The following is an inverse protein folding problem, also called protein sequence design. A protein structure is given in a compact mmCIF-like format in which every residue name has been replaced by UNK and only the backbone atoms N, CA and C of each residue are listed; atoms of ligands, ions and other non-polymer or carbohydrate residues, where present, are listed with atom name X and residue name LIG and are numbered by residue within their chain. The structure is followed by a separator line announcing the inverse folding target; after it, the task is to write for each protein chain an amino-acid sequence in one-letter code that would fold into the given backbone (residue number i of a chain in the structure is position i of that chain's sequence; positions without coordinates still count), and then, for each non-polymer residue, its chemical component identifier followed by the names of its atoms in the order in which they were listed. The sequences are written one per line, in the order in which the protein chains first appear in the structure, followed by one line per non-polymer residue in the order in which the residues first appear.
data_IF_935791445894
#
_entry.id   IF_935791445894
#
_cell.length_a   1.000
_cell.length_b   1.000
_cell.length_c   1.000
_cell.angle_alpha   90.00
_cell.angle_beta   90.00
_cell.angle_gamma   90.00
#
_symmetry.space_group_name_H-M   'P 1'
#
loop_
_entity.id
_entity.type
_entity.pdbx_description
1 polymer ?
#
# COMPACT_ATOMS: atom_id res chain seq x y z
N UNK A 1 -62.53 -7.69 -17.86
CA UNK A 1 -61.56 -6.16 -18.27
C UNK A 1 -60.73 -7.23 -17.68
N UNK A 2 -59.40 -7.59 -18.13
CA UNK A 2 -58.24 -7.73 -18.11
C UNK A 2 -56.73 -6.60 -17.56
N UNK A 3 -57.14 -6.62 -16.02
CA UNK A 3 -55.88 -5.64 -15.69
C UNK A 3 -54.45 -6.05 -16.22
N UNK A 4 -53.66 -5.28 -16.48
CA UNK A 4 -52.39 -5.76 -17.36
C UNK A 4 -51.37 -4.84 -16.45
N UNK A 5 -51.04 -5.60 -15.56
CA UNK A 5 -49.62 -5.61 -14.42
C UNK A 5 -48.53 -5.39 -15.15
N UNK A 6 -48.19 -4.01 -15.23
CA UNK A 6 -46.56 -3.15 -16.03
C UNK A 6 -45.70 -3.67 -14.74
N UNK A 7 -44.55 -4.70 -15.00
CA UNK A 7 -43.78 -4.98 -14.24
C UNK A 7 -42.94 -3.83 -14.61
N UNK A 8 -42.06 -2.69 -13.90
CA UNK A 8 -40.72 -2.05 -14.30
C UNK A 8 -39.87 -2.26 -13.63
N UNK A 9 -39.40 -3.15 -14.16
CA UNK A 9 -37.78 -3.75 -13.43
C UNK A 9 -37.18 -2.72 -13.37
N UNK A 10 -36.69 -1.83 -12.27
CA UNK A 10 -36.08 -0.54 -11.94
C UNK A 10 -34.24 -1.33 -12.20
N UNK A 11 -33.79 -1.04 -13.23
CA UNK A 11 -32.28 -1.40 -12.97
C UNK A 11 -31.33 -0.71 -12.31
N UNK A 12 -31.23 -1.15 -11.02
CA UNK A 12 -29.99 -0.08 -9.94
C UNK A 12 -28.79 -0.62 -10.56
N UNK A 13 -28.49 0.34 -11.44
CA UNK A 13 -27.06 0.23 -11.92
C UNK A 13 -26.58 0.66 -10.82
N UNK A 14 -25.44 -0.81 -9.85
CA UNK A 14 -24.77 -0.39 -8.67
C UNK A 14 -23.13 0.02 -9.93
N UNK A 15 -23.07 1.66 -9.18
CA UNK A 15 -21.74 2.41 -10.25
C UNK A 15 -20.97 1.88 -8.92
N UNK A 16 -19.76 1.13 -9.18
CA UNK A 16 -18.81 0.67 -8.23
C UNK A 16 -18.08 2.24 -8.53
N UNK A 17 -18.45 3.31 -7.69
CA UNK A 17 -17.53 3.72 -6.55
C UNK A 17 -15.88 3.85 -7.11
N UNK A 18 -15.23 3.51 -8.15
CA UNK A 18 -13.63 3.03 -8.28
C UNK A 18 -13.48 4.46 -7.50
N UNK A 19 -12.04 3.86 -6.20
CA UNK A 19 -11.63 4.97 -5.33
C UNK A 19 -10.99 5.43 -6.18
N UNK A 20 -11.09 6.98 -6.77
CA UNK A 20 -10.27 8.35 -7.04
C UNK A 20 -8.60 7.83 -6.61
N UNK A 21 -8.05 7.84 -8.08
CA UNK A 21 -6.64 7.73 -8.00
C UNK A 21 -5.81 9.08 -9.08
N UNK A 22 -4.41 8.33 -8.16
CA UNK A 22 -3.32 9.98 -9.42
C UNK A 22 -3.81 9.16 -10.78
N UNK A 23 -4.26 8.50 -11.82
CA UNK A 23 -4.58 7.67 -12.73
C UNK A 23 -5.54 8.51 -13.55
N UNK A 24 -6.11 8.90 -12.67
CA UNK A 24 -7.88 9.69 -13.28
C UNK A 24 -7.16 11.15 -13.46
N UNK A 25 -5.73 11.34 -13.41
CA UNK A 25 -5.84 12.83 -14.08
C UNK A 25 -4.98 13.23 -15.32
N UNK A 26 -5.06 14.11 -15.95
CA UNK A 26 -4.40 14.90 -16.69
C UNK A 26 -3.32 15.35 -16.65
N UNK A 27 -2.22 15.80 -16.80
CA UNK A 27 -1.75 17.10 -17.33
C UNK A 27 -0.70 17.26 -18.76
N UNK A 28 0.08 18.76 -18.85
CA UNK A 28 -0.04 18.57 -20.06
C UNK A 28 1.75 18.78 -20.05
N UNK A 29 2.50 18.51 -21.54
CA UNK A 29 4.09 18.37 -21.82
C UNK A 29 4.12 19.71 -22.00
N UNK A 30 5.54 20.02 -22.42
CA UNK A 30 5.96 20.99 -22.97
C UNK A 30 5.56 21.41 -23.80
N UNK A 31 4.94 20.97 -24.61
CA UNK A 31 4.63 21.28 -25.58
C UNK A 31 2.85 21.66 -25.56
N UNK A 32 2.41 21.34 -24.62
CA UNK A 32 0.94 21.98 -24.16
C UNK A 32 0.01 20.97 -24.90
N UNK A 33 0.45 19.69 -24.85
CA UNK A 33 -0.54 18.17 -25.13
C UNK A 33 -0.54 17.56 -23.92
N UNK A 34 -1.93 17.42 -23.94
CA UNK A 34 -2.66 16.51 -22.77
C UNK A 34 -1.40 15.16 -22.61
N UNK A 35 -0.90 14.75 -21.57
CA UNK A 35 -0.93 13.23 -21.03
C UNK A 35 -1.79 12.71 -19.78
N UNK A 36 -2.50 11.99 -19.79
CA UNK A 36 -2.95 11.29 -19.06
C UNK A 36 -2.05 10.49 -18.15
N UNK A 37 -2.00 10.59 -16.72
CA UNK A 37 -1.15 10.02 -15.76
C UNK A 37 -1.30 8.32 -15.50
N UNK A 38 -2.55 7.96 -16.63
CA UNK A 38 -2.77 6.52 -16.65
C UNK A 38 -1.73 5.70 -17.50
N UNK A 39 -0.94 6.86 -18.06
CA UNK A 39 0.12 6.31 -19.05
C UNK A 39 1.48 5.48 -18.11
N UNK A 40 1.36 6.69 -16.85
CA UNK A 40 2.39 5.81 -15.54
C UNK A 40 1.76 4.83 -14.49
N UNK A 41 0.70 3.90 -15.15
CA UNK A 41 -0.06 2.92 -14.11
C UNK A 41 1.32 1.61 -14.21
N UNK A 42 1.16 1.34 -12.81
CA UNK A 42 2.36 0.51 -12.70
C UNK A 42 3.72 0.95 -12.15
N UNK A 43 3.54 2.16 -12.13
CA UNK A 43 4.96 3.11 -11.76
C UNK A 43 4.98 3.15 -9.89
N UNK A 44 5.98 3.33 -9.93
CA UNK A 44 6.24 4.11 -8.57
C UNK A 44 6.04 5.64 -8.86
N UNK A 45 5.80 6.55 -8.54
CA UNK A 45 5.61 7.81 -8.97
C UNK A 45 6.48 8.71 -7.84
N UNK A 46 7.01 9.42 -7.90
CA UNK A 46 7.49 10.67 -7.38
C UNK A 46 6.74 12.06 -8.17
N UNK A 47 5.87 12.92 -7.62
CA UNK A 47 5.43 13.93 -8.19
C UNK A 47 5.74 15.27 -7.12
N UNK A 48 6.56 15.84 -8.10
CA UNK A 48 7.03 17.47 -6.89
C UNK A 48 6.91 18.64 -7.80
N UNK A 49 6.94 19.68 -7.08
CA UNK A 49 6.56 20.58 -7.68
C UNK A 49 7.99 21.75 -7.60
N UNK A 50 8.33 22.06 -8.49
CA UNK A 50 10.15 22.61 -8.78
C UNK A 50 9.80 24.09 -9.13
N UNK A 51 11.38 24.41 -8.92
CA UNK A 51 11.69 26.05 -9.59
C UNK A 51 13.30 26.04 -9.85
N UNK A 52 13.31 26.87 -10.53
CA UNK A 52 14.91 27.21 -11.14
C UNK A 52 15.88 28.41 -10.53
N UNK A 53 14.84 29.13 -9.49
CA UNK A 53 15.56 30.13 -8.39
C UNK A 53 14.82 29.73 -7.12
N UNK A 54 15.13 28.52 -6.85
CA UNK A 54 14.61 28.37 -5.24
C UNK A 54 15.88 28.19 -4.78
N UNK A 55 16.12 28.56 -2.88
CA UNK A 55 17.20 27.88 -2.51
C UNK A 55 17.48 26.29 -2.42
N UNK A 56 16.24 25.53 -2.74
CA UNK A 56 16.15 24.40 -2.91
C UNK A 56 15.84 23.55 -4.13
N UNK A 57 16.38 24.54 -4.91
CA UNK A 57 16.88 24.05 -6.19
C UNK A 57 18.19 23.42 -6.64
N UNK A 58 18.78 23.18 -5.48
CA UNK A 58 19.84 21.84 -5.84
C UNK A 58 19.46 20.48 -5.40
N UNK A 59 18.10 20.29 -4.69
CA UNK A 59 17.95 19.00 -4.86
C UNK A 59 17.24 18.41 -6.23
N UNK A 60 17.63 18.98 -7.81
CA UNK A 60 16.97 18.71 -8.73
C UNK A 60 19.15 17.21 -8.61
N UNK A 61 19.72 17.62 -8.01
CA UNK A 61 20.66 16.49 -8.26
C UNK A 61 20.46 14.87 -7.48
N UNK A 62 19.80 15.45 -6.30
CA UNK A 62 19.78 14.72 -5.79
C UNK A 62 18.23 13.61 -6.22
N UNK A 63 17.41 14.42 -6.94
CA UNK A 63 16.29 13.89 -7.91
C UNK A 63 16.77 12.86 -8.83
N UNK A 64 17.86 13.33 -9.24
CA UNK A 64 18.02 12.82 -11.03
C UNK A 64 19.44 11.70 -10.27
N UNK A 65 20.21 11.64 -9.33
CA UNK A 65 20.30 10.62 -8.50
C UNK A 65 19.61 9.44 -8.14
N UNK A 66 18.17 9.72 -7.48
CA UNK A 66 17.08 8.70 -7.25
C UNK A 66 16.42 7.99 -8.43
N UNK A 67 16.41 8.76 -9.51
CA UNK A 67 15.94 8.23 -10.76
C UNK A 67 16.42 7.57 -11.34
N UNK A 68 18.04 7.90 -11.82
CA UNK A 68 19.39 6.87 -12.26
C UNK A 68 18.99 5.88 -11.58
N UNK A 69 19.04 5.88 -10.58
CA UNK A 69 19.16 4.54 -9.44
C UNK A 69 17.47 3.41 -9.41
N UNK A 70 16.67 4.11 -9.59
CA UNK A 70 15.49 3.42 -9.51
C UNK A 70 14.52 3.23 -10.58
N UNK A 71 14.85 4.10 -11.87
CA UNK A 71 13.95 4.13 -13.04
C UNK A 71 13.63 2.52 -13.65
N UNK A 72 14.72 1.70 -13.72
CA UNK A 72 14.86 0.54 -14.31
C UNK A 72 14.17 -0.30 -13.57
N UNK A 73 13.43 0.01 -12.39
CA UNK A 73 12.81 -0.65 -11.43
C UNK A 73 11.25 -0.71 -11.36
N UNK A 74 11.20 0.30 -12.32
CA UNK A 74 9.80 1.05 -12.52
C UNK A 74 9.18 2.25 -11.53
N UNK A 75 10.27 2.96 -11.58
CA UNK A 75 9.84 4.17 -10.39
C UNK A 75 9.99 5.88 -11.80
N UNK A 76 9.78 6.79 -11.18
CA UNK A 76 9.15 7.64 -12.33
C UNK A 76 8.86 8.88 -11.51
N UNK A 77 10.11 10.16 -12.27
CA UNK A 77 9.62 11.84 -11.54
C UNK A 77 8.41 12.10 -12.11
N UNK A 78 7.33 12.91 -12.02
CA UNK A 78 6.85 13.47 -12.45
C UNK A 78 7.32 15.05 -11.55
N UNK A 79 8.08 16.07 -12.52
CA UNK A 79 8.28 17.12 -12.42
C UNK A 79 7.09 18.46 -12.98
N UNK A 80 6.93 19.12 -11.69
CA UNK A 80 5.75 20.16 -12.57
C UNK A 80 6.37 21.57 -11.73
N UNK A 81 7.14 22.65 -12.34
CA UNK A 81 7.56 23.93 -12.44
C UNK A 81 6.59 24.44 -11.60
N UNK A 82 6.90 25.44 -10.69
CA UNK A 82 5.59 26.04 -9.78
C UNK A 82 6.12 27.37 -9.64
N UNK A 83 5.47 28.94 -10.47
CA UNK A 83 5.83 30.20 -10.02
C UNK A 83 5.15 30.87 -8.88
N UNK A 84 4.51 30.11 -7.99
CA UNK A 84 3.24 30.65 -7.19
C UNK A 84 4.60 31.04 -5.49
N UNK A 85 5.62 30.59 -5.43
CA UNK A 85 6.17 30.53 -4.39
C UNK A 85 7.52 31.59 -4.63
N UNK A 86 7.20 33.12 -4.44
CA UNK A 86 8.11 33.78 -4.39
C UNK A 86 8.68 34.16 -6.13
N UNK A 87 7.90 33.89 -7.46
CA UNK A 87 7.92 33.72 -8.34
C UNK A 87 9.42 33.07 -9.06
N UNK A 88 9.70 32.19 -8.22
CA UNK A 88 10.97 31.33 -8.34
C UNK A 88 10.84 30.64 -9.63
N UNK A 89 10.27 29.88 -10.60
CA UNK A 89 9.70 29.98 -11.82
C UNK A 89 9.81 30.64 -13.03
N UNK A 90 10.67 31.63 -12.95
CA UNK A 90 10.73 32.73 -13.95
C UNK A 90 10.47 31.86 -15.47
N UNK A 91 10.23 32.57 -16.19
CA UNK A 91 10.08 31.90 -17.91
C UNK A 91 9.93 31.10 -18.73
N UNK A 92 9.52 30.75 -19.55
CA UNK A 92 9.01 29.74 -20.27
C UNK A 92 9.12 28.06 -20.40
N UNK A 93 8.49 27.51 -20.04
CA UNK A 93 8.62 25.96 -19.76
C UNK A 93 9.82 25.50 -20.77
N UNK A 94 10.18 25.96 -22.09
CA UNK A 94 11.22 25.17 -22.62
C UNK A 94 12.86 26.20 -22.07
N UNK A 95 12.63 27.09 -21.37
CA UNK A 95 13.50 27.71 -20.66
C UNK A 95 13.88 27.52 -19.49
N UNK A 96 12.93 26.55 -18.51
CA UNK A 96 13.44 25.97 -17.45
C UNK A 96 14.22 24.45 -17.88
N UNK A 97 13.53 23.46 -18.79
CA UNK A 97 13.53 22.57 -19.41
C UNK A 97 15.22 22.88 -19.19
N UNK A 98 15.28 23.77 -20.38
CA UNK A 98 16.49 23.40 -21.01
C UNK A 98 17.68 23.92 -19.99
N UNK A 99 17.36 24.76 -18.84
CA UNK A 99 17.89 25.20 -17.38
C UNK A 99 18.44 24.06 -16.65
N UNK A 100 17.17 23.02 -16.73
CA UNK A 100 17.33 21.91 -15.79
C UNK A 100 18.49 20.94 -16.21
N UNK A 101 18.21 20.88 -17.89
CA UNK A 101 19.04 19.51 -18.43
C UNK A 101 20.27 20.20 -18.57
N UNK A 102 21.00 21.38 -18.31
CA UNK A 102 22.07 22.23 -18.93
C UNK A 102 22.77 22.33 -17.36
N UNK A 103 22.21 22.10 -15.51
CA UNK A 103 22.92 22.30 -14.96
C UNK A 103 22.56 21.18 -14.20
N UNK A 104 21.50 20.47 -14.24
CA UNK A 104 21.37 18.82 -13.25
C UNK A 104 21.24 17.58 -14.01
N UNK A 105 21.51 17.92 -15.72
CA UNK A 105 21.64 16.79 -16.50
C UNK A 105 19.80 15.73 -16.46
N UNK A 106 19.26 16.50 -16.32
CA UNK A 106 17.46 15.95 -15.88
C UNK A 106 17.18 14.96 -16.58
N UNK A 107 17.08 13.87 -16.79
CA UNK A 107 16.11 12.67 -17.62
C UNK A 107 14.42 12.71 -17.31
N UNK A 108 13.92 12.68 -16.35
CA UNK A 108 13.08 12.27 -15.68
C UNK A 108 12.01 13.41 -16.64
N UNK A 109 10.59 13.10 -16.84
CA UNK A 109 10.15 14.10 -17.26
C UNK A 109 9.33 15.04 -16.68
N UNK A 110 9.67 16.25 -17.26
CA UNK A 110 9.08 17.66 -16.91
C UNK A 110 7.85 18.07 -17.62
N UNK A 111 7.08 18.70 -17.64
CA UNK A 111 5.73 18.71 -17.35
C UNK A 111 5.37 20.36 -17.49
N UNK A 112 4.61 21.01 -17.98
CA UNK A 112 4.30 22.17 -18.03
C UNK A 112 4.07 22.89 -16.90
N UNK A 113 4.22 23.94 -16.02
CA UNK A 113 4.06 25.02 -15.28
C UNK A 113 2.78 24.62 -14.36
N UNK A 114 2.42 24.58 -13.13
CA UNK A 114 1.18 24.23 -12.58
C UNK A 114 0.83 25.03 -11.83
N UNK A 115 -0.16 25.15 -11.28
CA UNK A 115 -0.76 25.74 -10.25
C UNK A 115 -1.10 24.94 -8.92
N UNK A 116 -0.66 25.14 -7.67
CA UNK A 116 -0.59 24.04 -6.49
C UNK A 116 -1.36 24.51 -5.49
N UNK A 117 -1.82 25.78 -5.86
CA UNK A 117 -2.75 26.32 -4.36
C UNK A 117 -3.78 27.51 -5.55
N UNK A 118 -4.43 27.81 -4.69
CA UNK A 118 -5.34 28.92 -5.04
C UNK A 118 -6.35 28.26 -5.87
N UNK A 119 -7.28 29.82 -6.40
CA UNK A 119 -8.69 29.52 -7.24
C UNK A 119 -8.51 28.71 -9.02
N UNK A 120 -7.18 28.66 -8.89
CA UNK A 120 -6.82 28.10 -10.43
C UNK A 120 -5.80 26.82 -10.21
N UNK A 121 -5.97 26.44 -8.76
CA UNK A 121 -5.18 25.05 -8.74
C UNK A 121 -5.78 23.97 -9.40
N UNK A 122 -4.10 23.14 -10.34
CA UNK A 122 -4.66 21.80 -11.11
C UNK A 122 -5.30 20.73 -9.67
N UNK A 123 -6.79 20.56 -10.36
CA UNK A 123 -7.32 19.11 -9.83
C UNK A 123 -6.38 18.03 -9.53
N UNK A 124 -4.75 17.66 -9.89
CA UNK A 124 -4.22 16.40 -9.48
C UNK A 124 -3.73 17.18 -7.54
N UNK A 125 -3.36 18.34 -7.36
CA UNK A 125 -2.81 18.99 -6.42
C UNK A 125 -4.15 19.08 -5.50
N UNK A 126 -5.05 19.04 -5.70
CA UNK A 126 -6.11 19.38 -5.04
C UNK A 126 -6.19 17.60 -4.42
N UNK A 127 -6.66 16.63 -5.01
CA UNK A 127 -6.24 15.38 -5.02
C UNK A 127 -5.10 14.95 -3.89
N UNK A 128 -3.71 15.12 -4.57
CA UNK A 128 -2.69 14.69 -3.29
C UNK A 128 -2.74 15.50 -2.29
N UNK A 129 -2.87 17.19 -1.71
CA UNK A 129 -3.33 17.72 -0.74
C UNK A 129 -4.71 16.73 0.07
N UNK A 130 -5.72 16.64 0.05
CA UNK A 130 -6.35 15.96 0.06
C UNK A 130 -6.55 13.98 0.55
N UNK A 131 -5.20 13.15 -0.39
CA UNK A 131 -4.56 12.63 0.32
C UNK A 131 -3.82 12.28 1.57
N UNK A 132 -2.81 13.45 1.15
CA UNK A 132 -1.77 13.56 2.52
C UNK A 132 -1.33 15.42 2.51
N UNK A 133 -2.42 15.55 3.24
CA UNK A 133 -2.23 17.17 4.23
C UNK A 133 -0.72 17.50 4.45
N UNK A 134 -0.89 18.73 4.71
CA UNK A 134 0.58 18.82 5.42
C UNK A 134 0.51 18.20 6.99
N UNK A 135 1.84 17.91 7.27
CA UNK A 135 1.95 17.19 8.36
C UNK A 135 2.93 18.13 9.67
N UNK A 136 3.74 19.56 9.15
CA UNK A 136 4.74 20.13 9.94
C UNK A 136 5.93 20.14 9.21
N UNK A 137 7.00 20.99 10.09
CA UNK A 137 8.08 20.98 9.43
C UNK A 137 8.82 20.28 10.48
N UNK A 138 10.07 19.60 10.34
CA UNK A 138 11.00 19.37 11.68
C UNK A 138 11.33 20.37 12.31
N UNK A 139 11.12 21.04 13.36
CA UNK A 139 11.92 22.70 13.89
C UNK A 139 13.27 21.88 14.87
N UNK A 140 13.15 20.95 15.02
CA UNK A 140 14.65 20.17 15.46
C UNK A 140 16.09 20.97 14.16
N UNK A 141 15.42 20.76 13.15
CA UNK A 141 16.07 20.93 11.44
C UNK A 141 16.14 22.53 11.42
N UNK A 142 16.83 22.98 11.36
CA UNK A 142 17.75 24.21 11.25
C UNK A 142 16.92 24.81 10.19
N UNK A 143 16.62 24.43 9.01
CA UNK A 143 15.98 24.44 8.34
C UNK A 143 14.67 24.41 7.66
N UNK A 144 13.98 23.70 8.56
CA UNK A 144 12.45 23.25 8.78
C UNK A 144 12.04 24.28 9.71
N UNK A 145 12.90 24.51 10.65
CA UNK A 145 12.54 25.37 11.83
C UNK A 145 13.04 27.13 10.70
N UNK A 146 13.17 27.24 10.20
CA UNK A 146 13.58 28.63 9.45
C UNK A 146 12.15 28.73 8.31
N UNK A 147 11.93 27.56 8.19
CA UNK A 147 10.66 28.06 6.99
C UNK A 147 9.44 27.83 8.09
N UNK A 148 9.33 27.02 8.88
CA UNK A 148 8.17 27.43 9.78
C UNK A 148 8.37 29.21 10.37
N UNK A 149 9.10 29.42 10.90
CA UNK A 149 9.07 30.64 11.65
C UNK A 149 8.97 31.19 10.54
N UNK A 150 9.01 31.60 9.14
CA UNK A 150 9.04 32.23 7.44
C UNK A 150 7.48 31.90 7.71
N UNK A 151 7.16 31.17 7.21
CA UNK A 151 5.64 31.44 6.92
C UNK A 151 4.65 31.35 8.28
N UNK A 152 5.28 31.15 9.28
CA UNK A 152 4.17 31.70 10.68
C UNK A 152 3.66 33.08 10.51
N UNK A 153 5.32 33.81 10.35
CA UNK A 153 4.85 35.29 10.65
C UNK A 153 3.91 35.79 9.26
N UNK A 154 3.72 35.34 8.55
CA UNK A 154 2.71 35.30 6.95
C UNK A 154 1.18 35.09 7.09
N UNK A 155 1.38 34.26 7.81
CA UNK A 155 0.17 33.05 8.13
C UNK A 155 -0.18 32.79 9.33
N UNK A 156 -0.12 33.30 10.85
CA UNK A 156 -0.12 32.05 11.68
C UNK A 156 -0.79 31.34 12.06
N UNK A 157 -2.17 30.98 10.75
CA UNK A 157 -2.72 29.39 10.80
C UNK A 157 -2.22 28.15 9.32
N UNK A 158 -0.99 29.47 9.06
CA UNK A 158 -0.63 28.28 7.75
C UNK A 158 -0.51 26.80 8.24
N UNK A 159 -0.09 26.30 9.32
CA UNK A 159 0.09 24.53 9.62
C UNK A 159 -1.00 24.05 9.27
N UNK A 160 -2.65 24.61 9.69
CA UNK A 160 -3.99 23.92 9.73
C UNK A 160 -4.82 23.77 8.16
N UNK A 161 -3.66 24.17 6.88
CA UNK A 161 -4.00 24.46 5.90
C UNK A 161 -3.49 23.20 4.87
N UNK A 162 -3.81 22.09 4.37
CA UNK A 162 -3.30 21.11 3.39
C UNK A 162 -2.56 22.12 2.71
N UNK A 163 -2.51 23.08 1.71
CA UNK A 163 -1.95 23.79 0.99
C UNK A 163 -0.43 23.47 0.75
N UNK A 164 0.36 23.66 -0.37
CA UNK A 164 1.82 23.49 -0.36
C UNK A 164 2.19 24.44 0.09
N UNK A 165 3.42 24.08 1.04
CA UNK A 165 4.12 25.27 1.75
C UNK A 165 5.09 25.86 1.12
N UNK A 166 5.64 25.28 -0.24
CA UNK A 166 6.81 25.44 -1.01
C UNK A 166 7.10 24.85 -2.19
N UNK A 167 8.39 25.24 -2.61
CA UNK A 167 9.02 24.92 -3.58
C UNK A 167 9.37 23.05 -3.45
N UNK A 168 9.55 22.55 -4.19
CA UNK A 168 10.10 21.25 -4.05
C UNK A 168 9.42 19.99 -2.92
N UNK A 169 7.76 20.22 -2.48
CA UNK A 169 7.54 19.32 -2.28
C UNK A 169 7.32 18.41 -2.90
N UNK A 170 7.23 17.24 -2.20
CA UNK A 170 6.79 15.58 -3.06
C UNK A 170 6.05 14.76 -2.19
N UNK A 171 5.14 14.10 -3.54
CA UNK A 171 4.46 12.92 -2.91
C UNK A 171 4.48 11.78 -3.92
N UNK A 172 5.05 10.68 -3.12
CA UNK A 172 5.32 9.35 -3.28
C UNK A 172 4.21 9.12 -3.25
N UNK A 173 3.59 8.06 -4.69
CA UNK A 173 2.61 7.16 -4.83
C UNK A 173 3.36 5.64 -5.19
N UNK A 174 2.27 5.09 -5.10
CA UNK A 174 2.62 3.36 -5.49
C UNK A 174 2.14 3.13 -6.65
N UNK A 175 1.79 2.03 -7.50
CA UNK A 175 2.16 1.78 -8.53
C UNK A 175 0.36 1.29 -8.59
N UNK A 176 -0.48 1.06 -7.17
CA UNK A 176 -1.53 1.57 -7.76
C UNK A 176 -1.98 2.73 -8.10
N UNK A 177 -1.53 3.76 -7.98
CA UNK A 177 -2.51 5.17 -8.12
C UNK A 177 -2.59 5.76 -6.41
N UNK A 178 -1.84 5.08 -5.35
CA UNK A 178 -2.39 6.00 -4.36
C UNK A 178 -1.53 6.79 -3.52
N UNK A 179 -1.63 7.51 -3.23
CA UNK A 179 -0.53 8.32 -2.72
C UNK A 179 -0.21 7.83 -1.20
N UNK A 180 1.03 7.60 -0.93
CA UNK A 180 1.68 6.82 0.12
C UNK A 180 2.11 7.93 1.55
N UNK A 181 2.56 9.22 0.67
CA UNK A 181 3.40 9.66 1.44
C UNK A 181 3.80 11.57 1.26
N UNK A 182 3.80 12.43 1.82
CA UNK A 182 3.94 13.46 1.13
C UNK A 182 5.40 14.24 2.01
N UNK A 183 5.85 15.16 1.23
CA UNK A 183 7.44 15.33 2.16
C UNK A 183 7.89 16.99 1.73
N UNK A 184 7.88 17.51 2.66
CA UNK A 184 8.30 18.85 2.80
C UNK A 184 9.70 18.97 2.02
N UNK A 185 10.34 20.29 1.76
CA UNK A 185 11.84 20.49 0.99
C UNK A 185 12.51 20.55 2.06
N UNK A 186 11.79 20.33 3.33
CA UNK A 186 13.24 20.42 3.89
C UNK A 186 13.57 18.90 4.73
N UNK A 187 12.81 18.09 4.44
CA UNK A 187 12.78 16.82 4.35
C UNK A 187 14.25 16.01 3.82
N UNK A 188 14.78 15.02 4.60
CA UNK A 188 15.65 14.55 4.21
C UNK A 188 15.51 13.94 2.84
N UNK A 189 16.63 13.72 2.08
CA UNK A 189 16.44 12.95 0.54
C UNK A 189 16.44 11.52 0.97
N UNK A 190 17.42 11.32 2.19
CA UNK A 190 18.08 9.40 2.38
C UNK A 190 16.53 8.88 3.09
N UNK A 191 15.73 10.07 3.21
CA UNK A 191 14.07 9.26 4.11
C UNK A 191 13.26 9.09 2.62
N UNK A 192 13.17 10.27 1.87
CA UNK A 192 12.47 9.62 0.38
C UNK A 192 12.85 8.32 -0.92
N UNK A 193 14.79 8.28 -0.53
CA UNK A 193 14.94 7.46 -1.40
C UNK A 193 15.10 6.07 -0.38
N UNK A 194 14.95 6.06 1.02
CA UNK A 194 14.43 4.71 1.57
C UNK A 194 12.65 4.29 1.23
N UNK A 195 12.30 5.12 1.51
CA UNK A 195 10.86 4.81 0.74
C UNK A 195 10.51 4.75 -0.46
N UNK A 196 10.96 5.22 -1.67
CA UNK A 196 11.08 4.55 -2.62
C UNK A 196 11.90 3.40 -3.13
N UNK A 197 13.04 2.83 -2.08
CA UNK A 197 13.75 1.67 -2.19
C UNK A 197 12.42 0.75 -2.14
N UNK A 198 11.75 0.86 -0.71
CA UNK A 198 11.08 0.18 -0.27
C UNK A 198 9.66 -0.31 -0.85
N UNK A 199 9.16 0.94 -1.95
CA UNK A 199 8.13 0.44 -3.21
C UNK A 199 8.54 0.34 -4.23
N UNK A 200 9.62 0.15 -4.78
CA UNK A 200 10.22 -0.42 -6.33
C UNK A 200 10.57 -1.62 -5.72
N UNK A 201 10.83 -2.16 -4.61
CA UNK A 201 11.62 -3.60 -4.82
C UNK A 201 10.15 -4.82 -4.26
N UNK A 202 9.94 -5.42 -5.25
CA UNK A 202 8.69 -6.11 -4.86
C UNK A 202 8.39 -6.90 -3.48
N UNK A 203 9.44 -7.06 -3.00
CA UNK A 203 9.62 -8.48 -2.22
C UNK A 203 9.19 -7.57 -0.79
N UNK A 204 9.85 -6.16 -0.69
CA UNK A 204 9.68 -5.54 0.57
C UNK A 204 8.56 -4.52 0.22
N UNK A 205 7.93 -4.45 -0.86
CA UNK A 205 6.25 -4.04 -1.31
C UNK A 205 5.53 -4.61 -0.27
N UNK A 206 5.55 -6.07 -0.89
CA UNK A 206 5.03 -6.70 -0.41
C UNK A 206 4.31 -7.20 0.92
N UNK A 207 5.76 -7.26 1.79
CA UNK A 207 5.55 -7.17 3.11
C UNK A 207 4.84 -5.92 3.68
N UNK A 208 5.25 -4.99 2.83
CA UNK A 208 4.36 -3.62 3.65
C UNK A 208 3.41 -3.49 3.59
N UNK A 209 2.31 -4.05 2.41
CA UNK A 209 1.29 -3.97 2.33
C UNK A 209 0.42 -5.37 2.77
N UNK A 210 0.53 -6.29 3.24
CA UNK A 210 0.02 -7.26 3.45
C UNK A 210 -0.86 -6.67 5.05
N UNK A 211 -1.97 -7.23 4.77
CA UNK A 211 -2.75 -6.71 6.40
C UNK A 211 -3.42 -7.95 6.09
N UNK A 212 -4.19 -8.22 7.55
CA UNK A 212 -5.37 -8.89 7.99
C UNK A 212 -6.17 -9.03 7.44
N UNK A 213 -6.54 -9.75 6.34
CA UNK A 213 -8.12 -10.09 5.87
C UNK A 213 -9.12 -10.66 6.26
N UNK A 214 -10.30 -9.49 6.54
CA UNK A 214 -11.82 -10.32 7.49
C UNK A 214 -12.68 -10.19 6.51
N UNK A 215 -12.64 -9.88 5.46
CA UNK A 215 -14.43 -9.62 4.61
C UNK A 215 -13.40 -10.16 2.90
N UNK A 216 -14.35 -10.76 3.03
CA UNK A 216 -13.79 -11.66 1.47
C UNK A 216 -14.68 -11.58 -0.08
N UNK A 217 -14.74 -11.64 -1.32
CA UNK A 217 -15.26 -11.94 -1.84
C UNK A 217 -16.24 -13.35 -1.94
N UNK A 218 -17.42 -13.75 -2.37
CA UNK A 218 -17.71 -15.29 -2.56
C UNK A 218 -17.36 -15.60 -3.60
N UNK A 219 -16.53 -16.21 -4.04
CA UNK A 219 -15.28 -16.51 -4.95
C UNK A 219 -14.93 -17.53 -4.43
N UNK A 220 -14.41 -18.41 -5.36
CA UNK A 220 -13.27 -19.65 -4.52
C UNK A 220 -11.89 -19.37 -5.00
N UNK A 221 -11.14 -19.93 -3.93
CA UNK A 221 -9.70 -19.84 -4.80
C UNK A 221 -9.43 -20.69 -5.43
N UNK A 222 -8.85 -20.67 -6.55
CA UNK A 222 -8.40 -21.79 -7.54
C UNK A 222 -7.10 -22.55 -6.89
N UNK A 223 -7.15 -23.92 -6.95
CA UNK A 223 -6.83 -24.75 -6.19
C UNK A 223 -4.89 -24.63 -6.74
N UNK A 224 -4.38 -24.45 -7.57
CA UNK A 224 -3.06 -23.92 -7.78
C UNK A 224 -2.56 -22.71 -7.45
N UNK A 225 -3.39 -22.11 -6.65
CA UNK A 225 -2.85 -21.23 -5.91
C UNK A 225 -2.55 -21.41 -4.56
N UNK A 226 -3.59 -22.42 -3.70
CA UNK A 226 -3.35 -22.39 -2.88
C UNK A 226 -2.11 -23.52 -2.68
N UNK A 227 -1.99 -24.16 -3.58
CA UNK A 227 -0.54 -25.47 -3.83
C UNK A 227 0.95 -24.28 -3.83
N UNK A 228 0.50 -22.69 -4.63
CA UNK A 228 1.22 -22.61 -4.38
C UNK A 228 1.82 -21.47 -3.04
N UNK A 229 0.89 -20.94 -2.67
CA UNK A 229 0.98 -20.48 -1.22
C UNK A 229 1.74 -20.99 -0.12
N UNK A 230 0.79 -22.92 -0.63
CA UNK A 230 1.49 -24.08 0.73
C UNK A 230 3.57 -23.67 0.36
N UNK A 231 3.68 -24.56 -0.83
CA UNK A 231 4.43 -24.17 -1.30
C UNK A 231 6.00 -23.59 -1.21
N UNK A 232 5.04 -22.34 -0.55
CA UNK A 232 6.17 -21.47 -0.28
C UNK A 232 6.30 -21.39 1.15
N UNK A 233 5.14 -21.74 1.70
CA UNK A 233 4.97 -21.55 3.12
C UNK A 233 5.98 -22.82 3.73
N UNK A 234 6.04 -23.89 2.88
CA UNK A 234 7.13 -24.77 3.29
C UNK A 234 8.68 -24.85 2.92
N UNK A 235 8.70 -23.63 2.14
CA UNK A 235 10.35 -23.54 2.07
C UNK A 235 10.70 -22.34 2.71
N UNK A 236 9.87 -22.51 4.43
CA UNK A 236 10.47 -21.90 5.57
C UNK A 236 11.50 -22.44 6.34
N UNK A 237 12.90 -22.05 6.86
CA UNK A 237 13.47 -22.59 7.70
C UNK A 237 12.86 -22.87 8.76
N UNK A 238 13.20 -24.11 8.83
CA UNK A 238 13.03 -24.51 10.12
C UNK A 238 14.44 -25.44 11.10
N UNK A 239 14.45 -25.66 12.66
CA UNK A 239 15.22 -25.76 13.30
C UNK A 239 16.08 -27.16 13.03
N UNK A 240 17.18 -27.39 12.18
CA UNK A 240 17.64 -28.53 11.96
C UNK A 240 17.28 -29.17 10.65
N UNK A 241 16.48 -28.54 10.06
CA UNK A 241 15.21 -28.67 8.95
C UNK A 241 13.93 -29.79 9.62
N UNK A 242 13.74 -29.74 10.95
CA UNK A 242 13.36 -30.93 11.45
C UNK A 242 11.88 -31.08 10.49
N UNK A 243 11.13 -29.44 10.01
CA UNK A 243 10.05 -29.04 9.40
C UNK A 243 8.99 -29.60 10.26
N UNK A 244 8.99 -29.03 11.53
CA UNK A 244 7.96 -30.22 12.88
C UNK A 244 6.08 -29.30 12.69
N UNK A 245 6.05 -29.38 11.41
CA UNK A 245 4.19 -28.92 11.13
C UNK A 245 3.67 -29.78 10.24
N UNK A 246 2.66 -30.04 10.40
CA UNK A 246 1.48 -30.48 9.53
C UNK A 246 0.61 -29.51 8.79
N UNK A 247 0.66 -29.28 7.29
CA UNK A 247 -0.53 -28.61 6.73
C UNK A 247 -1.64 -28.84 6.45
N UNK A 248 -3.18 -28.63 6.69
CA UNK A 248 -4.36 -29.32 5.93
C UNK A 248 -5.20 -28.28 5.25
N UNK A 249 -5.53 -28.11 3.89
CA UNK A 249 -5.70 -27.71 2.85
C UNK A 249 -7.34 -27.72 3.02
N UNK A 250 -7.94 -26.38 3.62
CA UNK A 250 -9.61 -26.96 2.99
C UNK A 250 -10.30 -26.09 2.10
N UNK A 251 -10.66 -26.70 1.50
CA UNK A 251 -11.27 -26.34 0.13
C UNK A 251 -12.95 -26.66 -0.05
N UNK A 252 -13.17 -27.49 0.77
CA UNK A 252 -14.41 -27.94 1.00
C UNK A 252 -15.89 -26.96 1.79
N UNK A 253 -16.08 -25.90 0.65
CA UNK A 253 -16.61 -24.88 1.49
C UNK A 253 -17.96 -25.45 2.21
N UNK A 254 -18.49 -26.37 2.16
CA UNK A 254 -19.57 -27.20 2.20
C UNK A 254 -19.27 -27.69 4.03
N UNK A 255 -17.97 -28.21 4.40
CA UNK A 255 -17.12 -28.33 5.48
C UNK A 255 -17.13 -27.24 6.02
N UNK A 256 -17.07 -25.96 5.77
CA UNK A 256 -16.96 -24.83 6.22
C UNK A 256 -18.03 -24.05 6.78
N UNK A 257 -19.14 -24.09 5.74
CA UNK A 257 -20.53 -23.79 6.11
C UNK A 257 -21.01 -24.84 7.22
N UNK A 258 -20.32 -25.90 7.74
CA UNK A 258 -21.48 -26.78 8.41
C UNK A 258 -21.01 -26.50 10.29
N UNK A 259 -19.61 -26.14 9.99
CA UNK A 259 -19.11 -25.80 11.08
C UNK A 259 -19.19 -24.60 11.95
N UNK A 260 -19.41 -23.45 11.02
CA UNK A 260 -20.14 -22.46 11.10
C UNK A 260 -21.42 -22.40 11.78
N UNK A 261 -21.83 -23.34 10.86
CA UNK A 261 -23.48 -23.44 11.62
C UNK A 261 -23.47 -24.16 12.75
N UNK A 262 -22.24 -25.45 13.06
CA UNK A 262 -22.71 -25.76 14.37
C UNK A 262 -22.25 -24.71 15.17
N UNK A 263 -21.17 -23.95 15.46
CA UNK A 263 -20.40 -22.56 16.03
C UNK A 263 -21.77 -21.78 16.59
N UNK A 264 -22.76 -21.71 15.18
CA UNK A 264 -23.93 -20.72 16.00
C UNK A 264 -23.06 -19.40 15.69
N UNK A 265 -22.07 -19.00 14.53
CA UNK A 265 -21.65 -18.09 14.10
C UNK A 265 -20.36 -17.89 12.80
N UNK A 266 -19.93 -17.39 12.11
CA UNK A 266 -18.89 -17.19 11.10
C UNK A 266 -17.71 -17.34 12.28
N UNK A 267 -17.00 -18.65 12.19
CA UNK A 267 -15.50 -18.75 12.70
C UNK A 267 -14.27 -18.09 11.81
N UNK A 268 -14.44 -18.12 10.60
CA UNK A 268 -13.38 -18.06 9.39
C UNK A 268 -13.69 -16.68 8.59
N UNK A 269 -14.66 -15.62 9.18
CA UNK A 269 -14.91 -14.53 8.37
C UNK A 269 -15.69 -14.84 7.39
N UNK A 270 -16.28 -16.19 6.73
CA UNK A 270 -16.81 -16.43 5.76
C UNK A 270 -16.05 -16.79 4.51
N UNK A 271 -14.68 -16.97 4.84
CA UNK A 271 -13.48 -17.10 4.03
C UNK A 271 -13.52 -18.09 3.21
N UNK A 272 -13.50 -18.27 1.75
CA UNK A 272 -13.70 -19.37 0.91
C UNK A 272 -12.95 -21.22 0.76
N UNK A 273 -11.84 -20.85 1.71
CA UNK A 273 -10.80 -21.72 1.93
C UNK A 273 -10.03 -21.38 3.19
N UNK A 274 -9.45 -22.63 4.24
CA UNK A 274 -8.71 -22.62 5.29
C UNK A 274 -7.66 -23.18 5.03
N UNK A 275 -6.41 -22.41 5.43
CA UNK A 275 -5.02 -23.63 5.76
C UNK A 275 -5.12 -23.56 6.91
N UNK A 276 -4.89 -24.77 7.91
CA UNK A 276 -4.81 -25.38 9.10
C UNK A 276 -3.45 -25.86 9.05
N UNK A 277 -2.35 -25.33 10.25
CA UNK A 277 -1.08 -25.84 10.52
C UNK A 277 -1.14 -26.16 12.11
N UNK A 278 -0.75 -27.47 12.07
CA UNK A 278 -0.79 -28.34 13.16
C UNK A 278 0.90 -28.79 13.82
N UNK A 279 1.44 -28.53 15.06
CA UNK A 279 2.38 -28.58 15.43
C UNK A 279 2.41 -29.41 16.70
N UNK A 280 3.35 -30.39 17.18
CA UNK A 280 4.09 -31.68 17.83
C UNK A 280 3.15 -30.80 19.38
N UNK A 281 2.52 -32.07 19.68
CA UNK A 281 2.05 -31.79 21.14
C UNK A 281 2.83 -30.87 22.43
N UNK A 282 3.93 -31.49 22.16
CA UNK A 282 4.63 -31.08 23.70
C UNK A 282 5.33 -30.00 23.08
N UNK A 283 4.87 -29.03 22.25
CA UNK A 283 5.10 -27.91 22.36
C UNK A 283 6.06 -27.45 21.27
N UNK A 284 6.77 -28.22 20.41
CA UNK A 284 8.23 -27.80 19.99
C UNK A 284 7.27 -27.11 18.46
N UNK A 285 8.23 -26.72 17.68
CA UNK A 285 7.75 -26.30 16.24
C UNK A 285 7.08 -24.77 16.27
N UNK A 286 6.52 -24.47 17.10
CA UNK A 286 5.89 -23.21 17.26
C UNK A 286 6.30 -22.10 16.46
N UNK A 287 7.51 -21.80 16.65
CA UNK A 287 8.10 -20.57 15.41
C UNK A 287 8.63 -21.08 14.87
N UNK A 288 8.51 -22.19 14.05
CA UNK A 288 9.09 -22.61 12.99
C UNK A 288 7.54 -22.68 11.98
N UNK A 289 6.43 -22.63 12.54
CA UNK A 289 5.17 -22.72 12.12
C UNK A 289 4.82 -21.68 11.94
N UNK A 290 5.00 -20.36 13.04
CA UNK A 290 4.88 -19.24 13.06
C UNK A 290 5.51 -18.65 11.24
N UNK A 291 7.03 -18.74 10.85
CA UNK A 291 7.87 -18.66 9.88
C UNK A 291 7.34 -19.03 8.36
N UNK A 292 6.47 -20.18 8.83
CA UNK A 292 6.00 -21.00 7.89
C UNK A 292 4.53 -20.19 7.53
N UNK A 293 3.98 -19.71 8.39
CA UNK A 293 2.82 -18.75 7.98
C UNK A 293 2.95 -17.50 7.85
N UNK A 294 4.04 -17.10 8.11
CA UNK A 294 4.47 -15.87 7.04
C UNK A 294 4.45 -15.72 5.82
N UNK A 295 5.28 -16.94 5.71
CA UNK A 295 6.10 -16.91 3.81
C UNK A 295 4.32 -17.24 3.38
N UNK A 296 3.64 -18.17 4.03
CA UNK A 296 1.99 -18.60 3.19
C UNK A 296 1.06 -16.68 2.89
N UNK A 297 1.42 -16.00 4.01
CA UNK A 297 0.65 -14.78 4.02
C UNK A 297 1.23 -14.06 3.13
N UNK A 298 2.76 -14.14 3.02
CA UNK A 298 3.15 -13.25 1.86
C UNK A 298 2.95 -13.61 0.20
N UNK A 299 3.19 -15.16 0.21
CA UNK A 299 2.82 -15.77 -0.93
C UNK A 299 1.25 -15.80 -1.26
N UNK A 300 0.41 -15.64 -0.46
CA UNK A 300 -1.22 -14.91 -1.08
C UNK A 300 -1.15 -13.57 -0.83
N UNK A 301 -0.45 -13.04 -0.04
CA UNK A 301 -0.52 -11.30 -0.44
C UNK A 301 -0.22 -11.07 -2.03
N UNK A 302 0.80 -11.39 -2.48
CA UNK A 302 1.53 -11.73 -4.51
C UNK A 302 0.75 -11.93 -4.85
N UNK A 303 0.10 -13.48 -4.97
CA UNK A 303 -1.17 -13.81 -5.55
C UNK A 303 -2.50 -13.08 -5.67
N UNK A 304 -2.71 -11.67 -5.09
CA UNK A 304 -3.99 -11.28 -5.32
C UNK A 304 -4.94 -11.41 -3.91
N UNK A 305 -4.31 -12.54 -3.19
CA UNK A 305 -5.02 -13.29 -2.13
C UNK A 305 -4.93 -12.56 -0.35
N UNK A 306 -6.12 -12.53 0.25
CA UNK A 306 -6.15 -12.07 1.57
C UNK A 306 -5.95 -12.88 2.74
N UNK A 307 -5.52 -12.58 3.76
CA UNK A 307 -5.56 -13.87 4.75
C UNK A 307 -5.89 -13.08 6.31
N UNK A 308 -6.16 -14.45 6.69
CA UNK A 308 -6.23 -13.64 8.28
C UNK A 308 -5.94 -14.77 8.94
N UNK A 309 -4.88 -14.54 10.35
CA UNK A 309 -4.27 -15.54 11.27
C UNK A 309 -5.08 -15.76 12.04
N UNK A 310 -5.65 -17.15 12.77
CA UNK A 310 -6.79 -17.52 13.30
C UNK A 310 -6.20 -17.96 14.35
N UNK A 311 -6.23 -18.23 16.16
CA UNK A 311 -6.31 -18.61 16.98
C UNK A 311 -7.58 -18.62 17.73
N UNK A 312 -8.24 -17.59 18.00
CA UNK A 312 -9.40 -17.63 18.33
C UNK A 312 -10.77 -19.08 18.20
N UNK A 313 -10.65 -18.89 16.61
CA UNK A 313 -11.50 -20.03 16.26
C UNK A 313 -10.89 -21.29 16.81
N UNK A 314 -9.64 -21.56 16.86
CA UNK A 314 -9.04 -22.69 16.78
C UNK A 314 -9.36 -23.57 18.88
N UNK A 315 -9.15 -22.57 19.56
CA UNK A 315 -9.43 -22.16 21.05
C UNK A 315 -10.77 -22.68 21.22
N UNK A 316 -11.78 -22.23 20.05
CA UNK A 316 -13.06 -22.62 20.53
C UNK A 316 -13.46 -24.31 19.71
N UNK A 317 -12.79 -24.33 19.01
CA UNK A 317 -13.45 -25.88 18.40
C UNK A 317 -12.76 -26.77 18.86
N UNK A 318 -11.27 -26.58 19.00
CA UNK A 318 -11.24 -27.53 20.78
C UNK A 318 -12.12 -27.69 21.69
N UNK A 319 -12.64 -26.62 22.04
CA UNK A 319 -13.46 -26.73 23.39
C UNK A 319 -14.96 -26.82 23.23
N UNK A 320 -15.50 -27.19 21.62
CA UNK A 320 -16.92 -27.51 21.23
C UNK A 320 -16.82 -28.35 20.90
N UNK A 321 -17.71 -29.39 21.57
CA UNK A 321 -18.08 -31.00 20.27
C UNK A 321 -18.58 -31.37 19.51
N UNK A 322 -19.57 -30.16 19.34
CA UNK A 322 -20.40 -29.70 18.10
C UNK A 322 -19.79 -29.36 16.95
N UNK A 323 -18.37 -29.01 17.12
CA UNK A 323 -17.58 -29.10 15.86
C UNK A 323 -16.23 -29.99 16.33
N UNK A 324 -16.62 -31.17 16.55
CA UNK A 324 -15.41 -32.00 16.16
C UNK A 324 -14.98 -32.91 15.35
N UNK A 325 -16.62 -32.84 14.55
CA UNK A 325 -16.29 -33.60 12.92
C UNK A 325 -15.46 -33.13 12.26
N UNK A 326 -15.36 -31.77 12.66
CA UNK A 326 -14.19 -30.86 11.71
C UNK A 326 -12.98 -31.56 12.08
N UNK A 327 -12.30 -31.06 13.23
CA UNK A 327 -10.92 -31.61 13.71
C UNK A 327 -11.02 -33.37 13.15
N UNK A 328 -12.09 -34.27 13.32
CA UNK A 328 -11.60 -35.10 12.77
C UNK A 328 -11.50 -35.59 11.18
N UNK A 329 -11.94 -34.63 10.48
CA UNK A 329 -12.00 -34.11 9.05
C UNK A 329 -10.57 -33.98 8.63
N UNK A 330 -9.81 -32.87 9.18
CA UNK A 330 -8.56 -32.94 9.12
C UNK A 330 -7.48 -33.53 9.35
N UNK A 331 -7.81 -35.50 10.07
CA UNK A 331 -7.00 -36.07 10.27
C UNK A 331 -5.62 -35.81 10.69
N UNK A 332 -5.59 -35.05 12.16
CA UNK A 332 -4.35 -34.54 12.59
C UNK A 332 -3.87 -35.86 13.63
N UNK A 333 -2.72 -36.11 13.09
CA UNK A 333 -1.93 -37.49 14.18
C UNK A 333 -2.34 -36.66 15.22
N UNK A 334 -2.35 -38.04 16.29
CA UNK A 334 -2.52 -38.06 17.93
C UNK A 334 -1.30 -37.17 19.02
N UNK A 335 -0.03 -36.96 17.95
CA UNK A 335 0.92 -36.19 18.53
C UNK A 335 1.34 -34.95 18.00
N UNK A 336 0.33 -34.08 17.33
CA UNK A 336 0.01 -32.93 17.03
C UNK A 336 -1.47 -32.50 17.06
N UNK A 337 -1.12 -31.68 17.13
CA UNK A 337 -2.16 -30.54 18.02
C UNK A 337 -2.03 -28.99 16.64
N UNK A 338 -3.72 -28.46 16.49
CA UNK A 338 -4.17 -27.59 15.91
C UNK A 338 -3.59 -26.35 16.59
N UNK A 339 -2.39 -25.86 15.39
CA UNK A 339 -1.97 -24.27 16.33
C UNK A 339 -2.86 -22.73 15.77
N UNK A 340 -2.81 -22.86 15.01
CA UNK A 340 -3.65 -21.67 13.78
C UNK A 340 -4.24 -21.80 12.79
N UNK A 341 -5.07 -21.44 12.33
CA UNK A 341 -5.80 -21.67 10.71
C UNK A 341 -5.61 -20.37 10.02
N UNK A 342 -4.92 -20.15 8.79
CA UNK A 342 -5.59 -19.00 8.00
C UNK A 342 -6.20 -19.04 7.43
N UNK A 343 -7.36 -18.05 7.26
CA UNK A 343 -8.56 -17.93 6.21
C UNK A 343 -7.85 -16.97 5.48
N UNK A 344 -8.22 -17.67 3.62
CA UNK A 344 -7.76 -17.46 2.82
C UNK A 344 -8.53 -16.80 1.55
N UNK A 345 -8.87 -16.42 0.81
CA UNK A 345 -9.83 -15.71 -0.20
C UNK A 345 -9.54 -14.63 -0.78
N UNK A 346 -10.53 -14.25 -2.05
CA UNK A 346 -10.07 -12.92 -2.32
C UNK A 346 -11.12 -11.41 -1.47
N UNK A 347 -9.73 -10.59 -1.24
CA UNK A 347 -10.48 -10.13 -0.30
C UNK A 347 -11.40 -8.90 -0.80
N UNK A 348 -12.19 -8.78 -0.32
CA UNK A 348 -13.34 -7.46 -0.57
C UNK A 348 -13.13 -6.34 1.01
N UNK A 349 -12.04 -6.01 1.45
CA UNK A 349 -11.49 -4.80 1.79
C UNK A 349 -10.39 -4.53 1.98
N UNK A 350 -9.96 -3.17 2.41
CA UNK A 350 -8.32 -2.77 2.23
C UNK A 350 -8.32 -2.41 3.27
N UNK A 351 -8.07 -2.89 4.49
CA UNK A 351 -7.73 -2.60 5.83
C UNK A 351 -6.49 -1.59 5.84
N UNK A 352 -6.59 -0.06 6.31
CA UNK A 352 -5.47 0.20 6.70
C UNK A 352 -4.43 -0.23 7.84
N UNK A 353 -3.33 0.53 7.41
CA UNK A 353 -1.75 0.08 8.51
C UNK A 353 -2.16 0.75 9.57
N UNK A 354 -1.91 -0.32 10.51
CA UNK A 354 -2.15 -0.21 11.82
C UNK A 354 -0.49 0.62 12.30
N UNK A 355 -0.62 1.72 13.08
CA UNK A 355 0.73 2.26 13.88
C UNK A 355 1.75 1.47 13.90
N UNK A 356 2.93 0.97 13.95
CA UNK A 356 4.08 0.52 14.41
C UNK A 356 5.03 0.82 15.67
N UNK A 357 5.03 0.72 16.96
CA UNK A 357 5.91 1.21 17.91
C UNK A 357 7.58 1.12 17.38
N UNK A 358 8.18 2.17 16.74
CA UNK A 358 9.65 1.73 16.66
C UNK A 358 10.63 1.65 17.89
N UNK A 359 9.74 2.37 18.56
CA UNK A 359 10.79 2.73 20.12
C UNK A 359 11.09 1.48 20.75
N UNK A 360 10.53 0.44 20.26
CA UNK A 360 10.87 -0.93 21.31
C UNK A 360 12.08 -1.40 20.33
N UNK A 361 12.40 -0.75 19.26
CA UNK A 361 13.95 -1.48 18.43
C UNK A 361 15.09 -0.67 18.73
N UNK A 362 15.90 -0.90 19.34
CA UNK A 362 17.37 -0.97 20.02
C UNK A 362 18.37 -0.89 18.75
N UNK A 363 19.39 0.13 18.10
CA UNK A 363 20.61 -0.55 17.57
C UNK A 363 21.81 -0.20 18.19
N UNK A 364 22.62 -1.71 18.46
CA UNK A 364 23.38 -1.73 19.35
C UNK A 364 24.70 -1.32 18.28
N UNK A 365 25.42 -0.69 18.31
CA UNK A 365 26.36 -0.39 17.80
C UNK A 365 27.58 -0.25 18.34
#
# INVERSE_FOLDING_TARGET
MKKMILCIMTMMSVLTLSAQSVYDFKVKDDAGKDVPLADYKGKVLLIVNTATRCGFTPQYKELEALYERFSKDGFEILDFPCNQFGEQAPGTIKEIHSFCTANFDIHFPQFDKIEVNGTNEHPLYTYLKDQKGFGGFDINDQRGKFMDDMLRKRDADFDKKADIKWNFTKFLVSRDGRVLKRYEPTDKMSDVEADVMMEVNPVLSNMMARRSVRKYLDKSVEHEKLEIVVKCGINAPSGMNRQPWIVRVVEDQKLIAEVNQAAGRSLFYDAPALICVCTPENGGGALDAGLLGENMMLAAQALGLGTCCLQGPVRFLLSNEKCKFFLDRLDIPSDYKLNYILSIGYPNEQPNAKPRDASKVKYIK
#
